data_IF_834629648215
#
_entry.id   IF_834629648215
#
_cell.length_a   1.000
_cell.length_b   1.000
_cell.length_c   1.000
_cell.angle_alpha   90.00
_cell.angle_beta   90.00
_cell.angle_gamma   90.00
#
_symmetry.space_group_name_H-M   'P 1'
#
loop_
_entity.id
_entity.type
_entity.pdbx_description
1 polymer ?
#
# COMPACT_ATOMS: atom_id res chain seq x y z
N UNK A 1 -5.83 14.30 -19.43
CA UNK A 1 -4.61 13.63 -19.27
C UNK A 1 -3.89 13.46 -20.43
N UNK A 2 -4.40 12.20 -21.01
CA UNK A 2 -4.24 11.38 -22.29
C UNK A 2 -3.91 12.12 -23.33
N UNK A 3 -4.77 13.21 -23.39
CA UNK A 3 -4.68 14.13 -24.81
C UNK A 3 -3.34 15.04 -24.94
N UNK A 4 -3.22 15.47 -23.45
CA UNK A 4 -1.91 16.17 -23.14
C UNK A 4 -0.86 15.51 -23.75
N UNK A 5 -0.59 14.16 -23.33
CA UNK A 5 0.07 13.31 -23.36
C UNK A 5 0.46 13.01 -25.07
N UNK A 6 -0.40 12.88 -25.72
CA UNK A 6 -1.03 12.60 -27.27
C UNK A 6 0.15 14.00 -27.90
N UNK A 7 -0.59 14.95 -27.72
CA UNK A 7 0.03 16.27 -28.20
C UNK A 7 1.40 16.49 -27.87
N UNK A 8 1.92 15.95 -27.13
CA UNK A 8 3.36 15.83 -26.50
C UNK A 8 4.16 15.38 -27.34
N UNK A 9 3.08 14.08 -28.08
CA UNK A 9 4.48 12.91 -28.87
C UNK A 9 4.39 11.63 -28.40
N UNK A 10 3.87 11.40 -26.91
CA UNK A 10 3.70 10.15 -26.42
C UNK A 10 2.54 9.16 -27.28
N UNK A 11 3.14 8.11 -27.69
CA UNK A 11 2.42 7.23 -27.92
C UNK A 11 1.62 6.26 -26.58
N UNK A 12 0.33 6.06 -26.94
CA UNK A 12 -0.21 5.48 -25.74
C UNK A 12 -1.33 3.98 -26.02
N UNK A 13 -0.65 3.55 -25.30
CA UNK A 13 -1.73 1.95 -25.31
C UNK A 13 -1.51 1.41 -24.11
N UNK A 14 -2.87 0.80 -23.78
CA UNK A 14 -3.20 0.38 -22.50
C UNK A 14 -2.86 -1.18 -22.00
N UNK A 15 -2.60 -1.11 -20.94
CA UNK A 15 -2.13 -2.29 -20.24
C UNK A 15 -2.53 -2.82 -19.03
N UNK A 16 -3.21 -4.27 -18.79
CA UNK A 16 -3.56 -5.06 -17.81
C UNK A 16 -2.45 -5.38 -17.09
N UNK A 17 -2.62 -4.40 -15.80
CA UNK A 17 -1.44 -5.17 -14.58
C UNK A 17 -2.88 -5.93 -13.83
N UNK A 18 -1.94 -6.75 -13.05
CA UNK A 18 -2.41 -7.63 -11.52
C UNK A 18 -3.73 -6.99 -10.60
N UNK A 19 -4.72 -7.57 -10.35
CA UNK A 19 -5.87 -6.40 -9.49
C UNK A 19 -4.84 -5.70 -8.20
N UNK A 20 -5.31 -4.65 -8.36
CA UNK A 20 -4.95 -3.93 -7.70
C UNK A 20 -5.15 -4.48 -5.71
N UNK A 21 -6.04 -4.67 -5.79
CA UNK A 21 -5.77 -5.61 -3.88
C UNK A 21 -4.94 -6.78 -3.79
N UNK A 22 -4.50 -7.34 -5.21
CA UNK A 22 -3.42 -8.31 -4.63
C UNK A 22 -2.19 -7.53 -4.22
N UNK A 23 -1.75 -6.39 -5.09
CA UNK A 23 -0.56 -5.27 -4.49
C UNK A 23 -0.38 -4.85 -3.26
N UNK A 24 -1.85 -4.40 -2.69
CA UNK A 24 -2.55 -4.16 -1.45
C UNK A 24 -2.15 -5.28 -0.26
N UNK A 25 -2.40 -6.43 -0.12
CA UNK A 25 -2.17 -7.48 0.15
C UNK A 25 -0.86 -7.87 0.27
N UNK A 26 -0.41 -8.05 -0.38
CA UNK A 26 1.05 -8.01 -0.32
C UNK A 26 1.83 -7.19 0.24
N UNK A 27 1.51 -5.75 0.20
CA UNK A 27 2.10 -4.62 0.72
C UNK A 27 1.48 -4.77 2.19
N UNK A 28 0.81 -4.94 2.56
CA UNK A 28 0.46 -5.16 4.07
C UNK A 28 0.73 -6.92 4.62
N UNK A 29 1.05 -7.10 4.10
CA UNK A 29 1.78 -8.54 5.04
C UNK A 29 3.20 -8.45 4.72
N UNK A 30 3.81 -7.51 4.06
CA UNK A 30 5.30 -7.24 4.31
C UNK A 30 5.33 -6.38 5.85
N UNK A 31 4.71 -4.97 5.28
CA UNK A 31 4.77 -3.54 6.09
C UNK A 31 4.47 -4.08 7.45
N UNK A 32 3.28 -4.54 7.78
CA UNK A 32 2.73 -4.40 9.05
C UNK A 32 3.30 -5.47 9.84
N UNK A 33 4.04 -6.58 9.76
CA UNK A 33 4.72 -7.42 10.36
C UNK A 33 6.22 -6.28 10.83
N UNK A 34 6.73 -5.73 9.45
CA UNK A 34 7.96 -5.06 9.47
C UNK A 34 7.71 -3.79 10.77
N UNK A 35 6.67 -2.82 10.68
CA UNK A 35 5.85 -1.95 11.49
C UNK A 35 6.08 -2.81 13.07
N UNK A 36 5.63 -3.82 13.53
CA UNK A 36 4.78 -4.63 14.51
C UNK A 36 6.74 -5.05 15.38
N UNK A 37 7.44 -5.42 14.18
CA UNK A 37 8.83 -5.76 14.65
C UNK A 37 9.62 -4.86 14.81
N UNK A 38 10.03 -3.82 14.32
CA UNK A 38 9.98 -2.25 14.71
C UNK A 38 9.75 -1.97 16.22
N UNK A 39 8.42 -1.73 16.37
CA UNK A 39 8.08 -1.17 17.61
C UNK A 39 7.50 -1.96 18.72
N UNK A 40 7.95 -3.28 18.76
CA UNK A 40 7.22 -4.27 19.74
C UNK A 40 7.58 -4.08 20.75
N UNK A 41 8.88 -4.10 21.01
CA UNK A 41 9.40 -3.41 22.62
C UNK A 41 8.47 -2.56 23.36
N UNK A 42 8.56 -1.94 23.02
CA UNK A 42 7.44 -0.41 22.94
C UNK A 42 5.83 -0.26 22.89
N UNK A 43 5.22 -1.85 22.01
CA UNK A 43 3.85 -1.96 22.10
C UNK A 43 3.46 -3.22 22.88
N UNK A 44 4.81 -3.77 23.83
CA UNK A 44 4.22 -4.15 25.03
C UNK A 44 4.60 -3.64 25.76
N UNK A 45 5.57 -2.41 26.57
CA UNK A 45 5.59 -2.11 27.34
C UNK A 45 4.53 -0.58 27.88
N UNK A 46 4.52 0.10 26.56
CA UNK A 46 3.83 1.40 26.81
C UNK A 46 2.34 1.66 25.36
N UNK A 47 1.78 0.30 25.14
CA UNK A 47 1.30 0.45 24.07
C UNK A 47 -0.16 1.67 24.25
N UNK A 48 -0.23 2.53 25.30
CA UNK A 48 -1.04 3.39 25.30
C UNK A 48 -0.44 4.83 24.94
N UNK A 49 0.76 4.74 24.17
CA UNK A 49 1.53 5.79 23.91
C UNK A 49 1.13 6.27 22.33
N UNK A 50 0.14 4.90 21.89
CA UNK A 50 -0.26 4.89 20.32
C UNK A 50 -1.19 5.41 20.11
N UNK A 51 -1.61 6.30 19.13
CA UNK A 51 -2.52 6.48 18.83
C UNK A 51 -3.58 5.11 18.05
N UNK A 52 -4.97 5.05 18.59
CA UNK A 52 -5.83 3.90 18.10
C UNK A 52 -5.80 3.80 16.73
N UNK A 53 -5.80 4.32 15.54
CA UNK A 53 -5.10 4.34 14.17
C UNK A 53 -3.94 3.33 13.89
N UNK A 54 -2.77 3.37 14.99
CA UNK A 54 -1.67 2.80 14.61
C UNK A 54 -2.04 1.42 15.01
N UNK A 55 -2.60 1.39 16.37
CA UNK A 55 -2.60 -0.06 17.48
C UNK A 55 -3.79 -1.19 16.52
N UNK A 56 -4.73 -0.27 15.72
CA UNK A 56 -5.75 -1.34 15.15
C UNK A 56 -4.92 -1.68 13.74
N UNK A 57 -3.64 -1.46 13.39
CA UNK A 57 -3.07 -1.58 12.15
C UNK A 57 -1.76 -2.30 12.35
N UNK A 58 -0.97 -1.71 13.74
CA UNK A 58 0.18 -2.57 14.11
C UNK A 58 -0.14 -3.59 14.73
N UNK A 59 -0.82 -3.93 16.04
CA UNK A 59 -1.32 -4.97 16.24
C UNK A 59 -1.61 -6.36 15.74
N UNK A 60 -2.64 -6.23 14.70
CA UNK A 60 -2.80 -7.18 13.91
C UNK A 60 -1.52 -7.97 13.16
N UNK A 61 -0.22 -7.50 13.30
CA UNK A 61 0.49 -8.39 12.49
C UNK A 61 0.87 -9.52 13.71
N UNK A 62 0.53 -9.37 14.87
CA UNK A 62 1.01 -10.40 15.79
C UNK A 62 0.19 -12.11 15.36
N UNK A 63 -0.60 -12.01 14.83
CA UNK A 63 -1.34 -12.97 14.12
C UNK A 63 -1.19 -13.70 12.49
N UNK A 64 0.20 -12.86 12.20
CA UNK A 64 0.62 -13.13 11.11
C UNK A 64 2.16 -14.15 11.23
N UNK A 65 1.94 -15.14 11.00
CA UNK A 65 3.22 -16.08 10.97
C UNK A 65 4.20 -15.89 10.21
N UNK A 66 5.83 -16.68 10.76
CA UNK A 66 6.43 -15.67 9.24
C UNK A 66 6.50 -16.69 7.72
N UNK A 67 5.69 -17.41 7.86
CA UNK A 67 5.32 -18.25 6.70
C UNK A 67 4.70 -17.46 5.57
N UNK A 68 3.82 -16.34 6.27
CA UNK A 68 2.80 -15.52 5.78
C UNK A 68 4.03 -14.46 5.28
N UNK A 69 5.06 -13.81 5.90
CA UNK A 69 6.07 -12.74 4.81
C UNK A 69 6.86 -13.44 4.07
N UNK A 70 6.96 -14.67 3.65
CA UNK A 70 7.86 -15.14 3.04
C UNK A 70 7.18 -15.67 2.48
N UNK A 71 5.61 -15.96 1.89
CA UNK A 71 4.73 -16.20 0.71
C UNK A 71 4.67 -14.92 0.26
N UNK A 72 4.00 -13.96 1.14
CA UNK A 72 3.69 -12.37 0.39
C UNK A 72 5.14 -12.15 -0.29
N UNK A 73 6.72 -12.63 0.04
CA UNK A 73 7.91 -11.81 -0.58
C UNK A 73 8.21 -12.65 -2.01
N UNK A 74 7.30 -14.14 -1.64
CA UNK A 74 7.41 -14.55 -3.47
C UNK A 74 6.35 -14.04 -4.15
N UNK A 75 5.21 -13.86 -3.62
CA UNK A 75 4.18 -13.14 -4.72
C UNK A 75 4.96 -11.89 -4.77
N UNK A 76 5.75 -10.64 -4.43
CA UNK A 76 6.32 -9.47 -3.99
C UNK A 76 7.13 -9.77 -5.87
N UNK A 77 8.15 -11.33 -5.76
CA UNK A 77 8.95 -11.43 -6.90
C UNK A 77 7.97 -11.62 -8.04
N UNK A 78 6.88 -12.31 -8.31
CA UNK A 78 6.46 -12.32 -9.68
C UNK A 78 5.43 -11.30 -9.71
N UNK A 79 4.96 -10.34 -8.83
CA UNK A 79 4.95 -8.90 -8.94
C UNK A 79 5.44 -8.18 -9.63
N UNK A 80 7.01 -7.80 -9.62
CA UNK A 80 8.26 -7.54 -10.43
C UNK A 80 8.04 -7.75 -11.42
N UNK A 81 8.69 -8.93 -11.81
CA UNK A 81 8.48 -10.01 -12.90
C UNK A 81 7.65 -9.50 -14.76
N UNK A 82 6.26 -9.72 -13.60
CA UNK A 82 5.28 -9.27 -14.64
C UNK A 82 5.05 -7.73 -14.48
N UNK A 83 5.69 -6.89 -14.14
CA UNK A 83 5.86 -5.49 -14.02
C UNK A 83 6.91 -5.04 -14.84
N UNK A 84 7.85 -5.94 -14.95
CA UNK A 84 9.20 -5.55 -15.64
C UNK A 84 8.91 -5.92 -17.49
N UNK A 85 7.43 -6.79 -17.07
CA UNK A 85 7.26 -7.60 -18.45
C UNK A 85 6.60 -6.95 -19.32
N UNK A 86 5.51 -5.56 -18.18
CA UNK A 86 4.61 -4.78 -18.72
C UNK A 86 5.63 -3.33 -19.35
N UNK A 87 6.70 -3.18 -18.71
CA UNK A 87 7.87 -2.14 -19.60
C UNK A 87 8.43 -2.76 -20.71
N UNK A 88 8.70 -3.97 -20.66
CA UNK A 88 9.42 -3.80 -22.38
C UNK A 88 9.79 -3.41 -22.99
N UNK A 89 8.44 -3.25 -23.73
CA UNK A 89 8.52 -2.58 -24.61
C UNK A 89 7.82 -0.90 -24.65
N UNK A 90 7.95 -0.12 -23.09
CA UNK A 90 7.28 0.91 -23.20
C UNK A 90 7.79 1.86 -22.17
N UNK A 91 8.13 2.99 -21.79
CA UNK A 91 9.09 3.97 -21.06
C UNK A 91 8.53 3.93 -20.15
N UNK A 92 7.60 3.82 -19.60
CA UNK A 92 6.83 3.87 -18.69
C UNK A 92 5.23 3.63 -18.57
N UNK A 93 4.86 3.73 -17.19
CA UNK A 93 3.23 3.24 -17.16
C UNK A 93 2.50 4.39 -16.62
N UNK A 94 1.36 5.02 -16.65
CA UNK A 94 0.80 6.02 -16.54
C UNK A 94 -0.62 5.67 -15.90
N UNK A 95 -1.18 5.91 -14.61
CA UNK A 95 -2.69 5.98 -14.11
C UNK A 95 -2.95 7.22 -13.52
N UNK A 96 -4.14 6.56 -13.02
CA UNK A 96 -4.76 7.37 -11.89
C UNK A 96 -3.95 7.61 -10.56
N UNK A 97 -3.43 8.59 -10.35
CA UNK A 97 -3.51 8.98 -8.94
C UNK A 97 -4.15 8.81 -7.72
N UNK A 98 -3.68 9.01 -6.01
CA UNK A 98 -4.97 9.06 -5.07
C UNK A 98 -6.25 10.35 -5.75
N UNK A 99 -7.34 9.75 -5.22
CA UNK A 99 -7.93 10.58 -5.25
C UNK A 99 -8.36 11.57 -4.92
N UNK A 100 -9.39 12.86 -4.72
CA UNK A 100 -9.19 14.22 -3.85
C UNK A 100 -9.72 13.77 -2.34
N UNK A 101 -8.63 14.15 -1.82
CA UNK A 101 -8.65 14.72 -0.61
C UNK A 101 -9.70 13.90 -0.21
N UNK A 102 -10.05 12.80 1.00
CA UNK A 102 -11.57 13.00 1.90
C UNK A 102 -11.55 14.09 2.96
N UNK A 103 -12.41 14.08 3.41
CA UNK A 103 -13.13 14.79 5.09
C UNK A 103 -12.15 14.29 6.02
N UNK A 104 -11.81 14.99 6.35
CA UNK A 104 -10.91 14.61 7.97
C UNK A 104 -12.17 13.52 8.51
N UNK A 105 -13.64 13.83 9.08
CA UNK A 105 -14.36 13.14 9.55
C UNK A 105 -14.79 12.08 8.84
N UNK A 106 -13.93 11.79 7.84
CA UNK A 106 -14.44 10.49 7.05
C UNK A 106 -13.61 9.28 7.14
N UNK A 107 -12.18 9.62 7.75
CA UNK A 107 -11.41 8.30 8.14
C UNK A 107 -11.19 7.27 9.31
N UNK A 108 -11.29 6.51 9.00
CA UNK A 108 -11.83 5.17 9.60
C UNK A 108 -10.38 4.52 10.16
N UNK A 109 -10.18 3.65 10.65
CA UNK A 109 -9.21 2.17 10.67
C UNK A 109 -9.97 1.23 10.35
N UNK A 110 -11.34 0.78 10.35
CA UNK A 110 -11.88 -0.40 10.09
C UNK A 110 -12.89 0.06 9.11
N UNK A 111 -13.48 -0.99 8.33
CA UNK A 111 -14.76 -1.42 7.39
C UNK A 111 -14.08 -1.54 5.90
N UNK A 112 -15.55 -2.10 5.30
CA UNK A 112 -15.05 -2.12 3.69
C UNK A 112 -15.14 -1.13 3.02
N UNK A 113 -15.61 0.24 3.49
CA UNK A 113 -14.92 1.69 2.63
C UNK A 113 -13.88 1.99 3.05
N UNK A 114 -12.82 1.04 4.00
CA UNK A 114 -11.92 2.39 4.94
C UNK A 114 -10.47 1.95 4.09
N UNK A 115 -9.67 2.91 4.65
CA UNK A 115 -8.64 3.42 3.87
C UNK A 115 -7.54 2.26 3.62
N UNK A 116 -7.17 1.47 5.06
CA UNK A 116 -6.25 0.45 5.33
C UNK A 116 -6.71 -1.18 5.00
N UNK A 117 -7.80 -1.47 5.46
CA UNK A 117 -7.69 -2.96 5.59
C UNK A 117 -8.80 -3.68 4.21
N UNK A 118 -9.88 -2.10 3.79
CA UNK A 118 -10.90 -2.87 2.94
C UNK A 118 -10.73 -1.74 1.16
N UNK A 119 -10.16 -1.07 1.66
CA UNK A 119 -9.98 -0.33 0.10
C UNK A 119 -8.03 -0.24 -0.51
N UNK A 120 -7.83 -1.15 -1.73
CA UNK A 120 -6.36 -0.99 -2.03
C UNK A 120 -6.32 0.33 -2.34
N UNK A 121 -4.86 0.36 -1.78
CA UNK A 121 -4.14 1.74 -2.22
C UNK A 121 -3.31 2.32 -3.60
N UNK A 122 -3.88 2.66 -4.39
CA UNK A 122 -3.31 2.80 -5.99
C UNK A 122 -1.73 3.38 -5.32
N UNK A 123 -1.34 3.72 -4.37
CA UNK A 123 0.47 3.82 -4.61
C UNK A 123 0.97 2.41 -4.48
N UNK A 124 0.07 1.26 -3.86
CA UNK A 124 0.07 -0.13 -3.72
C UNK A 124 1.39 -0.90 -4.88
N UNK A 125 0.90 -0.86 -6.47
CA UNK A 125 1.70 -1.37 -7.00
C UNK A 125 3.55 -1.26 -7.09
N UNK A 126 3.55 0.12 -7.44
CA UNK A 126 4.93 0.89 -7.17
C UNK A 126 5.71 0.86 -5.73
N UNK A 127 5.17 0.77 -4.82
CA UNK A 127 5.64 0.55 -3.93
C UNK A 127 5.90 -0.71 -3.31
N UNK A 128 5.50 -1.44 -3.95
CA UNK A 128 5.61 -3.30 -3.20
C UNK A 128 6.55 -3.68 -4.52
N UNK A 129 7.01 -3.55 -5.43
CA UNK A 129 7.94 -3.41 -7.06
C UNK A 129 8.87 -2.77 -6.43
N UNK A 130 9.19 -1.80 -5.91
CA UNK A 130 9.99 -0.38 -5.70
C UNK A 130 10.68 -0.06 -6.92
N UNK A 131 9.46 0.26 -7.70
CA UNK A 131 9.84 0.70 -9.35
C UNK A 131 9.78 2.21 -8.91
N UNK A 132 10.78 3.22 -9.44
CA UNK A 132 10.54 4.95 -9.55
C UNK A 132 9.08 5.01 -9.74
N UNK A 133 8.46 5.82 -9.06
CA UNK A 133 7.19 6.44 -9.30
C UNK A 133 6.55 8.28 -8.69
N UNK A 134 5.89 8.40 -9.75
CA UNK A 134 5.72 10.30 -9.68
C UNK A 134 4.73 10.51 -9.59
N UNK A 135 3.85 11.34 -8.48
CA UNK A 135 2.43 11.48 -8.66
C UNK A 135 2.60 13.19 -9.44
N UNK A 136 1.90 13.44 -10.57
CA UNK A 136 1.70 14.52 -11.20
C UNK A 136 0.76 15.24 -10.61
N UNK A 137 0.53 16.68 -10.43
CA UNK A 137 -0.79 17.16 -10.85
C UNK A 137 -1.33 17.62 -11.92
N UNK A 138 -3.19 17.00 -11.73
CA UNK A 138 -3.46 16.70 -13.52
C UNK A 138 -4.81 17.56 -13.47
N UNK A 139 -5.28 18.44 -12.61
CA UNK A 139 -6.10 19.55 -12.38
C UNK A 139 -6.79 19.12 -10.62
N UNK A 140 -8.43 19.62 -10.83
CA UNK A 140 -8.99 19.50 -9.77
C UNK A 140 -10.40 18.86 -9.81
N UNK A 141 -11.08 18.85 -9.12
CA UNK A 141 -12.35 18.24 -8.70
C UNK A 141 -12.83 19.39 -9.23
N UNK A 142 -14.54 19.22 -9.36
CA UNK A 142 -15.61 20.53 -9.36
C UNK A 142 -15.42 21.48 -7.88
N UNK A 143 -15.34 20.57 -7.13
CA UNK A 143 -14.84 21.18 -5.90
C UNK A 143 -13.65 21.90 -5.37
N UNK A 144 -12.62 21.65 -6.53
CA UNK A 144 -11.82 22.50 -6.02
C UNK A 144 -10.47 21.69 -5.63
N UNK A 145 -10.73 20.37 -5.29
CA UNK A 145 -9.40 19.73 -4.53
C UNK A 145 -8.95 19.14 -5.60
N UNK A 146 -7.56 18.99 -5.28
CA UNK A 146 -6.60 18.43 -6.30
C UNK A 146 -6.21 16.97 -6.83
N UNK A 147 -6.44 16.69 -8.10
CA UNK A 147 -6.07 15.01 -8.37
C UNK A 147 -4.64 15.00 -8.94
N UNK A 148 -4.47 13.70 -9.44
CA UNK A 148 -3.42 13.47 -9.96
C UNK A 148 -3.05 12.40 -10.69
N UNK A 149 -2.17 12.11 -11.70
CA UNK A 149 -1.61 10.80 -11.99
C UNK A 149 -0.81 10.25 -11.47
N UNK A 150 -0.71 9.22 -11.55
CA UNK A 150 0.59 8.61 -11.04
C UNK A 150 1.80 8.02 -12.46
N UNK A 151 2.96 8.58 -12.56
CA UNK A 151 4.09 7.73 -13.52
C UNK A 151 5.10 6.84 -12.99
N UNK A 152 5.52 5.68 -13.86
CA UNK A 152 6.35 4.85 -12.95
C UNK A 152 7.15 4.58 -14.18
N UNK A 153 8.07 4.14 -14.23
CA UNK A 153 9.33 3.50 -14.93
C UNK A 153 9.93 2.50 -14.64
N UNK A 154 11.44 1.49 -14.98
CA UNK A 154 11.57 0.57 -15.04
C UNK A 154 13.13 0.94 -13.35
N UNK A 155 13.45 -0.47 -12.88
CA UNK A 155 14.02 0.09 -11.75
C UNK A 155 15.41 1.21 -12.39
N UNK A 156 15.92 1.95 -11.71
CA UNK A 156 16.77 3.17 -11.79
C UNK A 156 15.77 3.98 -12.61
N UNK A 157 15.59 3.96 -13.63
CA UNK A 157 15.06 5.14 -14.76
C UNK A 157 14.17 6.45 -13.91
N UNK A 158 14.50 6.93 -12.61
CA UNK A 158 13.51 7.98 -11.75
C UNK A 158 13.89 9.21 -13.04
N UNK A 159 14.76 9.48 -13.84
CA UNK A 159 15.24 10.75 -14.72
C UNK A 159 13.84 10.46 -16.17
N UNK A 160 13.38 8.99 -15.99
CA UNK A 160 12.28 9.08 -17.42
C UNK A 160 11.36 9.75 -16.44
N UNK A 161 10.18 9.07 -15.48
CA UNK A 161 9.76 9.58 -14.47
C UNK A 161 9.45 10.97 -14.00
N UNK A 162 10.52 11.31 -13.69
CA UNK A 162 11.07 13.08 -14.14
C UNK A 162 10.49 13.74 -15.32
N UNK A 163 11.48 13.20 -16.56
CA UNK A 163 11.64 14.33 -17.61
C UNK A 163 9.77 13.95 -18.40
N UNK A 164 9.21 12.73 -18.19
CA UNK A 164 8.02 12.45 -18.14
C UNK A 164 6.48 13.93 -17.47
N UNK A 165 6.81 13.81 -16.52
CA UNK A 165 6.48 14.79 -15.40
C UNK A 165 6.75 16.38 -15.92
N UNK A 166 8.01 17.08 -16.09
CA UNK A 166 8.19 18.03 -16.76
C UNK A 166 7.51 18.45 -18.16
N UNK A 167 7.71 17.51 -18.66
CA UNK A 167 6.72 17.59 -19.89
C UNK A 167 5.75 18.19 -19.66
N UNK A 168 5.04 17.07 -18.72
CA UNK A 168 3.14 17.21 -18.96
C UNK A 168 2.99 18.47 -17.57
N UNK A 169 4.14 18.94 -17.25
CA UNK A 169 3.70 20.22 -15.45
C UNK A 169 3.67 21.67 -17.04
N UNK A 170 4.79 21.56 -17.74
CA UNK A 170 5.03 22.89 -18.64
C UNK A 170 3.79 22.38 -19.55
N UNK A 171 3.34 22.03 -20.57
CA UNK A 171 2.22 21.72 -21.34
C UNK A 171 0.96 22.00 -20.36
N UNK A 172 0.39 22.39 -18.97
CA UNK A 172 -0.59 22.58 -18.57
C UNK A 172 -0.26 23.58 -17.80
N UNK A 173 -1.68 24.45 -17.19
CA UNK A 173 -1.35 25.56 -16.81
C UNK A 173 -2.36 24.98 -15.38
N UNK A 174 -2.06 24.53 -14.57
CA UNK A 174 -2.81 23.67 -13.47
C UNK A 174 -1.70 24.54 -12.59
N UNK A 175 -0.98 24.49 -12.63
CA UNK A 175 -0.26 25.35 -11.17
C UNK A 175 -0.06 26.51 -11.68
N UNK A 176 -0.95 26.98 -12.10
CA UNK A 176 -1.34 28.71 -11.96
C UNK A 176 -2.80 28.81 -10.95
N UNK A 177 -3.10 27.62 -10.88
CA UNK A 177 -4.47 27.85 -9.47
C UNK A 177 -3.76 27.52 -8.07
N UNK A 178 -3.70 28.05 -7.47
CA UNK A 178 -2.86 27.60 -5.46
C UNK A 178 -4.10 27.61 -5.04
N UNK A 179 -3.82 26.92 -3.72
CA UNK A 179 -4.55 26.70 -2.67
C UNK A 179 -5.05 28.02 -2.24
N UNK A 180 -6.29 28.20 -1.56
CA UNK A 180 -6.23 29.81 -0.75
C UNK A 180 -6.30 29.19 0.45
N UNK A 181 -5.20 29.38 1.03
CA UNK A 181 -4.88 29.50 2.70
C UNK A 181 -5.60 30.51 3.22
N UNK A 182 -6.41 30.37 4.40
CA UNK A 182 -6.67 31.57 5.73
C UNK A 182 -6.48 30.91 6.72
N UNK A 183 -5.18 32.00 7.15
CA UNK A 183 -4.18 31.99 8.12
C UNK A 183 -5.27 32.00 9.05
N UNK A 184 -5.02 31.46 10.45
CA UNK A 184 -6.12 31.67 11.92
C UNK A 184 -7.82 30.72 11.31
N UNK A 185 -7.70 30.45 10.85
CA UNK A 185 -9.04 29.64 10.34
C UNK A 185 -8.93 28.52 11.19
N UNK A 186 -10.34 28.40 11.84
CA UNK A 186 -10.67 27.73 12.92
C UNK A 186 -10.84 26.20 12.36
N UNK A 187 -10.54 25.17 12.77
CA UNK A 187 -10.72 23.93 12.17
C UNK A 187 -12.24 23.63 12.69
N UNK A 188 -13.62 23.40 11.64
CA UNK A 188 -14.36 22.60 12.45
C UNK A 188 -14.86 21.78 13.47
N UNK A 189 -15.02 21.91 14.22
CA UNK A 189 -16.04 20.95 15.17
C UNK A 189 -15.97 19.08 14.57
N UNK A 190 -15.08 18.44 14.86
CA UNK A 190 -15.03 17.23 14.21
C UNK A 190 -15.48 16.10 15.11
N UNK A 191 -16.53 15.71 14.37
CA UNK A 191 -17.51 14.62 14.80
C UNK A 191 -17.06 13.39 13.93
N UNK A 192 -16.48 12.24 14.99
CA UNK A 192 -16.33 11.49 13.83
C UNK A 192 -17.22 10.51 13.69
N UNK A 193 -17.71 10.02 12.22
CA UNK A 193 -18.67 9.29 12.77
C UNK A 193 -18.51 7.84 12.93
N UNK A 194 -19.42 7.16 13.22
CA UNK A 194 -19.53 5.53 14.58
C UNK A 194 -18.74 5.04 13.66
N UNK A 195 -17.86 4.28 13.78
CA UNK A 195 -17.01 2.91 13.20
C UNK A 195 -18.35 2.07 13.14
N UNK A 196 -18.30 0.97 12.39
CA UNK A 196 -18.80 0.17 11.64
C UNK A 196 -18.89 -0.66 12.97
N UNK A 197 -19.82 -1.98 13.36
CA UNK A 197 -19.90 -2.56 14.49
C UNK A 197 -18.75 -3.89 13.84
N UNK A 198 -18.75 -4.37 15.26
CA UNK A 198 -17.46 -5.04 15.48
C UNK A 198 -17.61 -6.47 14.31
N UNK A 199 -17.04 -7.01 14.03
CA UNK A 199 -17.32 -8.58 13.38
C UNK A 199 -17.66 -9.48 14.35
N UNK A 200 -18.34 -10.64 14.00
CA UNK A 200 -19.07 -11.61 15.04
C UNK A 200 -18.34 -12.58 14.82
N UNK A 201 -17.06 -12.69 16.21
CA UNK A 201 -15.93 -13.96 15.94
C UNK A 201 -16.78 -15.10 16.61
N UNK A 202 -16.08 -16.48 16.08
CA UNK A 202 -16.50 -17.66 17.01
C UNK A 202 -15.48 -17.73 17.82
N UNK A 203 -15.92 -18.42 19.26
CA UNK A 203 -15.00 -19.11 19.93
C UNK A 203 -13.67 -19.30 19.37
N UNK A 204 -13.66 -20.18 18.55
CA UNK A 204 -12.00 -20.59 18.28
C UNK A 204 -11.47 -19.58 17.81
N UNK A 205 -12.13 -18.70 17.14
CA UNK A 205 -11.28 -17.27 16.75
C UNK A 205 -10.63 -16.30 17.48
N UNK A 206 -11.89 -16.14 18.78
CA UNK A 206 -11.42 -15.09 19.71
C UNK A 206 -10.45 -15.99 20.75
N UNK A 207 -9.67 -16.98 21.20
CA UNK A 207 -9.36 -17.94 21.46
C UNK A 207 -7.62 -18.24 20.95
N UNK A 208 -7.77 -18.29 19.05
CA UNK A 208 -6.97 -17.42 18.30
C UNK A 208 -6.18 -16.42 18.64
N UNK A 209 -6.86 -15.41 18.79
CA UNK A 209 -6.56 -14.02 18.58
C UNK A 209 -5.76 -13.39 20.08
N UNK A 210 -6.37 -13.89 21.13
CA UNK A 210 -5.93 -13.93 22.71
C UNK A 210 -4.58 -14.83 22.67
N UNK A 211 -4.48 -16.24 22.41
CA UNK A 211 -3.19 -16.69 22.64
C UNK A 211 -2.31 -15.57 21.50
N UNK A 212 -2.68 -15.41 20.42
CA UNK A 212 -1.45 -14.78 19.66
C UNK A 212 -1.28 -13.67 20.07
N UNK A 213 -2.13 -13.00 20.97
CA UNK A 213 -1.62 -10.75 21.57
C UNK A 213 -0.41 -11.84 22.64
N UNK A 214 -0.92 -13.11 23.56
CA UNK A 214 -0.58 -13.21 24.52
C UNK A 214 0.97 -13.80 24.44
N UNK A 215 1.51 -14.36 22.93
CA UNK A 215 2.70 -15.15 22.72
C UNK A 215 3.54 -14.51 22.31
N UNK A 216 2.78 -12.98 21.53
CA UNK A 216 3.65 -11.85 21.26
C UNK A 216 4.15 -10.71 22.37
N UNK A 217 3.04 -11.39 23.51
CA UNK A 217 4.34 -10.32 25.17
C UNK A 217 2.74 -9.32 25.09
N UNK A 218 2.03 -9.01 24.52
CA UNK A 218 1.27 -8.04 24.28
C UNK A 218 -0.35 -8.02 25.60
N UNK A 219 0.33 -7.43 26.74
CA UNK A 219 -0.95 -6.89 27.85
C UNK A 219 -2.05 -6.27 26.95
N UNK A 220 -3.05 -6.44 26.93
CA UNK A 220 -3.62 -5.52 25.89
C UNK A 220 -4.94 -5.00 27.05
N UNK A 221 -5.61 -3.78 26.90
CA UNK A 221 -6.76 -3.41 27.56
C UNK A 221 -7.69 -4.40 26.67
N UNK A 222 -8.73 -3.93 27.21
CA UNK A 222 -10.46 -4.44 26.36
C UNK A 222 -10.36 -3.36 25.21
N UNK A 223 -10.63 -2.41 24.97
CA UNK A 223 -10.24 -1.55 23.69
C UNK A 223 -9.03 -1.83 22.76
N UNK A 224 -8.23 -1.90 23.37
CA UNK A 224 -6.88 -2.32 22.71
C UNK A 224 -7.06 -3.84 21.80
N UNK A 225 -7.75 -5.29 22.92
CA UNK A 225 -8.18 -6.14 22.30
C UNK A 225 -9.26 -6.36 21.50
N UNK A 226 -9.94 -5.21 21.38
CA UNK A 226 -11.16 -5.09 21.05
C UNK A 226 -10.43 -4.90 19.23
N UNK A 227 -9.16 -3.52 19.36
CA UNK A 227 -9.14 -3.20 17.73
C UNK A 227 -8.55 -4.55 17.22
N UNK A 228 -7.68 -5.55 17.99
CA UNK A 228 -7.31 -6.76 17.26
C UNK A 228 -8.39 -7.70 16.73
N UNK A 229 -9.65 -8.00 17.74
CA UNK A 229 -10.91 -8.60 16.99
C UNK A 229 -11.55 -7.84 15.87
N UNK A 230 -11.45 -6.66 15.51
CA UNK A 230 -11.85 -6.07 14.79
C UNK A 230 -10.98 -6.19 13.56
N UNK A 231 -9.47 -6.04 13.38
CA UNK A 231 -8.68 -5.93 11.76
C UNK A 231 -8.76 -7.83 11.84
N UNK A 232 -8.35 -8.98 12.68
CA UNK A 232 -8.55 -10.21 13.04
C UNK A 232 -8.88 -10.64 11.09
N UNK A 233 -10.19 -10.79 11.09
CA UNK A 233 -10.63 -11.52 9.60
C UNK A 233 -10.28 -10.76 8.31
N UNK A 234 -9.51 -9.29 8.50
CA UNK A 234 -9.06 -8.51 7.17
C UNK A 234 -7.42 -9.58 7.46
N UNK A 235 -7.16 -9.04 8.46
CA UNK A 235 -5.39 -9.76 7.99
C UNK A 235 -5.41 -10.71 7.54
N UNK A 236 -6.44 -11.81 8.41
CA UNK A 236 -6.40 -13.58 8.09
C UNK A 236 -6.83 -13.72 6.61
N UNK A 237 -7.86 -13.18 6.38
CA UNK A 237 -8.53 -13.07 4.77
C UNK A 237 -7.49 -12.99 3.82
N UNK A 238 -6.41 -11.86 3.84
CA UNK A 238 -5.39 -11.62 3.27
C UNK A 238 -4.21 -12.19 2.80
N UNK A 239 -3.61 -12.74 4.43
CA UNK A 239 -2.74 -14.14 4.33
C UNK A 239 -3.10 -14.95 3.53
N UNK A 240 -4.07 -15.63 3.63
CA UNK A 240 -5.37 -16.73 3.15
C UNK A 240 -5.06 -16.59 1.71
N UNK A 241 -5.06 -15.44 0.88
CA UNK A 241 -5.24 -15.00 -0.72
C UNK A 241 -3.72 -14.95 -1.22
N UNK A 242 -2.81 -14.75 -0.57
CA UNK A 242 -1.24 -14.52 -0.83
C UNK A 242 -0.52 -16.10 -0.74
N UNK A 243 -1.02 -16.96 0.44
CA UNK A 243 -0.41 -17.95 0.94
C UNK A 243 -0.76 -19.32 -0.10
N UNK A 244 -1.60 -19.01 -0.70
CA UNK A 244 -2.23 -20.27 -1.74
C UNK A 244 -1.37 -19.95 -3.22
N UNK A 245 -1.30 -21.17 -3.78
CA UNK A 245 -0.57 -21.38 -4.84
C UNK A 245 0.71 -20.75 -5.57
N UNK A 246 1.42 -20.79 -4.53
CA UNK A 246 3.06 -21.09 -5.20
C UNK A 246 3.72 -22.36 -5.49
N UNK A 247 4.58 -22.05 -6.74
CA UNK A 247 5.39 -22.86 -7.13
C UNK A 247 6.71 -23.11 -6.30
N UNK A 248 6.88 -24.42 -5.99
CA UNK A 248 8.17 -24.39 -5.37
C UNK A 248 9.42 -23.54 -5.44
N UNK A 249 9.60 -23.59 -6.65
CA UNK A 249 10.92 -22.94 -7.13
C UNK A 249 10.38 -21.44 -7.14
N UNK A 250 9.76 -20.53 -7.01
CA UNK A 250 9.47 -19.27 -6.77
C UNK A 250 10.14 -19.10 -5.34
N UNK A 251 11.38 -18.39 -5.40
CA UNK A 251 12.26 -17.85 -4.34
C UNK A 251 11.59 -16.26 -3.38
N UNK A 252 11.53 -16.40 -2.57
CA UNK A 252 11.13 -14.95 -1.72
C UNK A 252 11.95 -13.87 -2.90
N UNK A 253 11.63 -12.75 -2.69
CA UNK A 253 11.87 -11.50 -3.76
C UNK A 253 13.27 -11.26 -2.89
N UNK A 254 13.22 -11.24 -1.65
CA UNK A 254 14.84 -11.11 -0.59
C UNK A 254 16.02 -12.25 -1.25
N UNK A 255 15.77 -12.96 -1.96
CA UNK A 255 16.73 -14.13 -2.66
C UNK A 255 17.41 -13.91 -3.70
N UNK A 256 18.62 -13.39 -3.50
CA UNK A 256 19.48 -12.87 -4.48
C UNK A 256 19.69 -14.03 -5.41
N UNK A 257 19.09 -14.05 -6.81
CA UNK A 257 19.74 -14.82 -7.87
C UNK A 257 21.14 -13.43 -8.50
N UNK A 258 22.64 -14.41 -8.28
CA UNK A 258 23.19 -13.83 -9.48
C UNK A 258 22.66 -14.80 -10.42
N UNK A 259 22.18 -14.30 -11.62
CA UNK A 259 22.25 -14.98 -12.72
C UNK A 259 23.51 -15.30 -13.32
N UNK A 260 23.60 -16.61 -13.54
CA UNK A 260 24.73 -18.11 -13.66
C UNK A 260 25.65 -16.78 -13.83
N UNK A 261 27.32 -16.58 -13.38
CA UNK A 261 27.79 -16.72 -13.73
C UNK A 261 28.66 -17.63 -15.24
N UNK A 262 28.58 -16.84 -16.16
CA UNK A 262 29.37 -16.77 -17.31
C UNK A 262 30.45 -17.39 -17.06
N UNK A 263 30.37 -18.85 -17.55
CA UNK A 263 31.83 -19.89 -17.15
C UNK A 263 32.70 -18.77 -17.88
N UNK A 264 33.64 -18.20 -17.00
CA UNK A 264 34.89 -18.39 -17.26
C UNK A 264 35.37 -19.31 -18.61
N UNK A 265 35.23 -19.58 -20.00
CA UNK A 265 36.28 -19.92 -20.40
C UNK A 265 37.51 -20.26 -20.12
N UNK A 266 38.20 -21.29 -19.52
CA UNK A 266 39.62 -21.18 -19.37
C UNK A 266 40.12 -21.37 -20.56
N UNK A 267 41.41 -20.63 -20.35
CA UNK A 267 42.74 -20.34 -21.65
C UNK A 267 43.07 -21.91 -22.51
#
# INVERSE_FOLDING_TARGET
>A
MRDVLRHLGAKLDDVTLRPLQDYNDVRVLLQEPEVFAIHQADLIKRPGDYARDFLGRALPACLLGPHVYIQAGRQRRKMIDQMLASLESRDALVTIGPGPAPRFDAQRTFGFFHAFWGKPNLTSPFSVTGFPALNVYTGHTKLGLPLSMQIAARPFEDAMVLRIGDAYERATQWRTRRPQLVQGASHPAIELAAEPPSPTLNSRMQTFIECSAEQAGLRLTGEQMELLFRAAPYALAMALRVCNGHDWSLEPAAAFRLEEFVCWSSP
#
